data_IF_635412812637
#
_entry.id   IF_635412812637
#
_cell.length_a   1.000
_cell.length_b   1.000
_cell.length_c   1.000
_cell.angle_alpha   90.00
_cell.angle_beta   90.00
_cell.angle_gamma   90.00
#
_symmetry.space_group_name_H-M   'P 1'
#
loop_
_entity.id
_entity.type
_entity.pdbx_description
1 polymer ?
#
# COMPACT_ATOMS: atom_id res chain seq x y z
N UNK A 1 10.39 6.47 -13.78
CA UNK A 1 9.60 5.35 -12.61
C UNK A 1 8.06 5.19 -13.82
N UNK A 2 8.55 3.65 -14.08
CA UNK A 2 7.61 3.12 -15.54
C UNK A 2 6.41 2.65 -14.97
N UNK A 3 6.38 2.07 -13.41
CA UNK A 3 4.92 1.37 -13.02
C UNK A 3 3.89 2.01 -12.99
N UNK A 4 3.67 3.51 -12.67
CA UNK A 4 2.75 4.53 -12.90
C UNK A 4 2.50 5.23 -13.84
N UNK A 5 3.06 5.05 -15.25
CA UNK A 5 2.93 5.34 -16.51
C UNK A 5 2.61 4.75 -17.67
N UNK A 6 1.92 3.41 -17.59
CA UNK A 6 1.42 2.40 -18.42
C UNK A 6 2.70 1.58 -19.26
N UNK A 7 3.82 1.91 -18.90
CA UNK A 7 4.96 1.28 -19.13
C UNK A 7 5.60 -0.20 -19.10
N UNK A 8 4.78 -0.73 -17.86
CA UNK A 8 4.98 -1.69 -17.46
C UNK A 8 3.44 -3.04 -17.77
N UNK A 9 3.82 -4.05 -18.28
CA UNK A 9 2.31 -4.81 -18.21
C UNK A 9 1.87 -5.32 -17.18
N UNK A 10 0.23 -4.89 -17.09
CA UNK A 10 -0.11 -5.02 -16.13
C UNK A 10 -0.15 -6.44 -14.98
N UNK A 11 -0.18 -6.05 -14.02
CA UNK A 11 0.13 -7.05 -13.24
C UNK A 11 -1.07 -7.36 -11.49
N UNK A 12 -1.10 -8.24 -10.92
CA UNK A 12 -1.77 -8.56 -9.94
C UNK A 12 -1.40 -7.33 -9.12
N UNK A 13 -0.23 -7.45 -8.67
CA UNK A 13 0.59 -6.15 -7.79
C UNK A 13 -0.49 -4.63 -8.18
N UNK A 14 -0.43 -4.46 -9.27
CA UNK A 14 -0.98 -3.05 -9.96
C UNK A 14 -2.07 -3.05 -9.23
N UNK A 15 -3.52 -4.11 -9.26
CA UNK A 15 -4.20 -4.02 -8.60
C UNK A 15 -4.69 -4.12 -7.05
N UNK A 16 -3.45 -5.17 -6.37
CA UNK A 16 -3.76 -4.69 -5.32
C UNK A 16 -3.38 -3.32 -4.72
N UNK A 17 -2.52 -2.63 -5.43
CA UNK A 17 -1.69 -0.94 -5.34
C UNK A 17 -2.87 0.01 -5.30
N UNK A 18 -3.64 -0.32 -6.76
CA UNK A 18 -5.06 0.61 -7.04
C UNK A 18 -5.90 0.08 -5.59
N UNK A 19 -6.22 -0.77 -5.10
CA UNK A 19 -7.24 -1.49 -4.30
C UNK A 19 -6.74 -0.72 -3.20
N UNK A 20 -5.42 -0.63 -3.13
CA UNK A 20 -5.21 -0.15 -1.29
C UNK A 20 -5.73 1.38 -1.98
N UNK A 21 -4.53 2.13 -2.64
CA UNK A 21 -4.84 4.07 -2.65
C UNK A 21 -6.72 4.08 -3.00
N UNK A 22 -7.77 3.26 -3.30
CA UNK A 22 -8.86 3.73 -3.41
C UNK A 22 -9.37 3.49 -1.70
N UNK A 23 -9.09 2.64 -1.04
CA UNK A 23 -9.31 2.24 0.60
C UNK A 23 -8.63 3.54 0.84
N UNK A 24 -7.93 3.98 0.53
CA UNK A 24 -7.49 4.94 1.94
C UNK A 24 -7.89 6.61 0.83
N UNK A 25 -8.51 6.03 -0.22
CA UNK A 25 -9.38 7.23 -0.53
C UNK A 25 -10.76 7.19 0.30
N UNK A 26 -11.32 6.25 0.40
CA UNK A 26 -12.21 6.07 1.30
C UNK A 26 -12.44 6.63 2.74
N UNK A 27 -10.94 6.06 3.50
CA UNK A 27 -11.00 6.33 4.58
C UNK A 27 -10.33 7.75 4.95
N UNK A 28 -10.48 8.81 4.03
CA UNK A 28 -10.03 9.93 3.84
C UNK A 28 -11.36 11.14 3.73
N UNK A 29 -12.38 10.33 2.94
CA UNK A 29 -13.77 11.04 2.33
C UNK A 29 -14.98 10.68 2.59
N UNK A 30 -15.58 11.78 2.59
CA UNK A 30 -15.74 12.79 2.92
C UNK A 30 -15.39 13.55 3.85
N UNK A 31 -14.39 14.64 3.94
CA UNK A 31 -14.04 15.35 4.62
C UNK A 31 -14.71 15.74 5.96
N UNK A 32 -14.53 15.25 6.64
CA UNK A 32 -15.37 16.07 8.05
C UNK A 32 -14.44 17.41 8.59
N UNK A 33 -15.44 18.05 9.25
CA UNK A 33 -14.66 19.80 9.70
C UNK A 33 -13.58 19.09 10.74
N UNK A 34 -12.58 19.89 10.70
CA UNK A 34 -11.66 20.15 12.17
C UNK A 34 -12.17 20.56 13.39
N UNK A 35 -12.49 19.80 14.12
CA UNK A 35 -12.86 19.73 15.85
C UNK A 35 -11.64 21.52 15.77
N UNK A 36 -10.43 21.51 15.63
CA UNK A 36 -9.56 22.15 15.98
C UNK A 36 -9.11 23.08 14.96
N UNK A 37 -9.09 24.30 14.13
CA UNK A 37 -8.52 24.25 12.67
C UNK A 37 -7.63 25.50 12.94
N UNK A 38 -7.07 25.83 14.10
CA UNK A 38 -6.10 26.82 14.15
C UNK A 38 -4.68 25.94 14.77
N UNK A 39 -4.99 24.84 14.95
CA UNK A 39 -3.78 24.01 15.19
C UNK A 39 -2.81 23.32 13.87
N UNK A 40 -2.11 23.92 13.71
CA UNK A 40 -1.13 23.89 12.66
C UNK A 40 -0.43 22.37 13.00
N UNK A 41 -0.47 21.46 12.19
CA UNK A 41 0.44 20.75 11.83
C UNK A 41 1.57 20.26 10.79
N UNK A 42 2.80 20.13 10.96
CA UNK A 42 4.03 20.18 10.01
C UNK A 42 3.44 19.27 9.07
N UNK A 43 2.46 18.44 9.05
CA UNK A 43 1.57 17.35 8.01
C UNK A 43 0.47 18.09 7.14
N UNK A 44 0.18 19.38 7.51
CA UNK A 44 -1.03 19.77 7.04
C UNK A 44 -0.41 20.29 5.56
N UNK A 45 1.11 20.79 5.30
CA UNK A 45 1.58 20.76 3.75
C UNK A 45 1.63 19.89 3.21
N UNK A 46 1.32 18.31 3.45
CA UNK A 46 1.72 16.96 2.49
C UNK A 46 -0.23 16.59 2.46
N UNK A 47 -0.71 16.66 3.25
CA UNK A 47 -1.79 15.57 4.09
C UNK A 47 -2.51 17.53 4.74
N UNK A 48 -3.51 18.23 3.68
CA UNK A 48 -4.12 19.51 4.26
C UNK A 48 -5.45 18.95 5.04
N UNK A 49 -5.91 19.20 6.28
CA UNK A 49 -6.71 18.76 6.75
C UNK A 49 -7.96 18.80 6.26
N UNK A 50 -8.32 19.82 5.61
CA UNK A 50 -9.54 20.14 4.86
C UNK A 50 -9.88 19.32 3.10
N UNK A 51 -8.48 18.71 2.77
CA UNK A 51 -8.62 18.19 1.84
C UNK A 51 -6.90 17.19 1.84
N UNK A 52 -7.28 15.83 2.14
CA UNK A 52 -6.17 15.15 2.68
C UNK A 52 -5.57 14.75 1.24
N UNK A 53 -6.25 14.64 0.36
CA UNK A 53 -5.73 13.72 -0.81
C UNK A 53 -6.19 15.05 -2.07
N UNK A 54 -5.73 16.24 -1.57
CA UNK A 54 -5.72 16.80 -3.00
C UNK A 54 -5.22 16.78 -4.18
N UNK A 55 -3.71 16.35 -4.07
CA UNK A 55 -2.96 16.49 -4.74
C UNK A 55 -3.23 15.06 -6.14
N UNK A 56 -4.61 14.42 -5.48
CA UNK A 56 -4.91 12.52 -6.09
C UNK A 56 -6.14 12.93 -7.31
N UNK A 57 -6.54 14.10 -6.48
CA UNK A 57 -8.20 14.94 -7.32
C UNK A 57 -7.48 15.68 -8.42
N UNK A 58 -6.54 16.78 -7.75
CA UNK A 58 -6.64 18.42 -9.09
C UNK A 58 -5.05 17.80 -9.55
N UNK A 59 -4.35 17.48 -9.73
CA UNK A 59 -3.07 17.53 -9.94
C UNK A 59 -2.90 16.44 -11.23
N UNK A 60 -1.93 16.54 -12.04
CA UNK A 60 -1.49 15.68 -13.89
C UNK A 60 -1.18 14.61 -12.80
N UNK A 61 -1.37 13.59 -13.73
CA UNK A 61 -1.15 12.30 -13.37
C UNK A 61 0.48 11.98 -13.24
N UNK A 62 1.46 12.67 -13.94
CA UNK A 62 2.98 12.40 -13.43
C UNK A 62 2.99 13.23 -11.81
N UNK A 63 2.36 13.76 -11.25
CA UNK A 63 2.29 14.90 -10.03
C UNK A 63 1.78 13.81 -9.06
N UNK A 64 0.32 13.07 -9.35
CA UNK A 64 0.02 11.73 -8.92
C UNK A 64 1.00 11.03 -8.47
N UNK A 65 1.82 10.57 -9.23
CA UNK A 65 2.63 9.28 -9.71
C UNK A 65 3.51 9.54 -8.71
N UNK A 66 4.39 10.86 -8.51
CA UNK A 66 5.55 10.67 -7.82
C UNK A 66 5.07 11.27 -6.16
N UNK A 67 3.62 11.67 -6.24
CA UNK A 67 3.16 12.26 -4.34
C UNK A 67 2.96 10.52 -4.15
N UNK A 68 2.71 9.49 -4.56
CA UNK A 68 2.06 8.72 -4.39
C UNK A 68 3.08 7.40 -4.02
N UNK A 69 4.43 7.79 -4.74
CA UNK A 69 5.69 6.78 -4.54
C UNK A 69 6.60 7.77 -3.26
N UNK A 70 6.41 8.70 -3.37
CA UNK A 70 7.19 9.57 -2.28
C UNK A 70 6.60 9.21 -0.93
N UNK A 71 4.80 9.90 -0.72
CA UNK A 71 4.81 9.97 0.82
C UNK A 71 3.87 8.58 1.08
N UNK A 72 3.44 7.57 -0.12
CA UNK A 72 2.67 6.37 0.79
C UNK A 72 3.84 5.23 0.57
N UNK A 73 4.82 5.40 -0.55
CA UNK A 73 6.02 4.15 -0.50
C UNK A 73 7.22 4.73 0.27
N UNK A 74 7.79 5.26 -0.02
CA UNK A 74 8.84 6.00 0.26
C UNK A 74 9.08 6.35 1.89
N UNK A 75 8.13 7.31 2.63
CA UNK A 75 8.31 7.77 3.53
C UNK A 75 7.42 7.53 4.73
N UNK A 76 7.71 6.61 5.67
CA UNK A 76 6.73 6.16 6.81
C UNK A 76 6.10 7.22 7.21
N UNK A 77 6.97 7.83 7.94
CA UNK A 77 6.17 9.13 9.23
C UNK A 77 4.83 10.04 8.05
N UNK A 78 5.47 10.42 6.86
CA UNK A 78 4.29 10.98 5.90
C UNK A 78 2.62 10.24 5.77
N UNK A 79 3.26 8.83 5.34
CA UNK A 79 2.11 7.74 5.51
C UNK A 79 1.41 7.47 6.86
N UNK A 80 1.93 7.74 7.78
CA UNK A 80 1.14 7.65 9.03
C UNK A 80 0.48 9.01 9.55
N UNK A 81 1.17 10.26 8.89
CA UNK A 81 0.19 11.18 8.79
C UNK A 81 -0.85 11.23 7.94
N UNK A 82 -0.79 10.66 6.92
CA UNK A 82 -1.77 10.01 6.35
C UNK A 82 -3.28 9.38 6.92
N UNK A 83 -2.69 8.00 7.87
CA UNK A 83 -3.53 7.81 8.22
C UNK A 83 -3.91 8.39 9.72
N UNK A 84 -3.57 9.69 10.20
CA UNK A 84 -4.11 10.77 10.94
C UNK A 84 -4.85 11.41 10.68
N UNK A 85 -5.39 11.63 9.28
CA UNK A 85 -6.43 11.98 8.40
C UNK A 85 -7.67 11.06 8.25
N UNK A 86 -7.79 9.56 8.87
CA UNK A 86 -9.04 8.99 8.51
C UNK A 86 -9.53 9.39 9.27
N UNK A 87 -11.16 9.79 8.79
CA UNK A 87 -12.21 9.52 9.47
C UNK A 87 -12.61 9.22 10.63
N UNK A 88 -13.79 9.32 11.82
CA UNK A 88 -13.58 8.31 12.80
C UNK A 88 -14.32 7.06 12.32
N UNK A 89 -14.15 5.73 12.76
CA UNK A 89 -14.34 4.39 12.08
C UNK A 89 -13.71 3.70 11.72
N UNK A 90 -12.38 4.27 10.77
CA UNK A 90 -11.45 3.87 10.24
C UNK A 90 -10.54 3.56 11.22
N UNK A 91 -10.44 3.51 12.30
CA UNK A 91 -9.18 2.98 13.52
C UNK A 91 -9.04 1.37 12.96
N UNK A 92 -9.68 0.83 13.13
CA UNK A 92 -9.27 -0.80 12.14
C UNK A 92 -8.34 -0.42 11.00
N UNK A 93 -8.32 0.06 10.06
CA UNK A 93 -8.33 0.08 9.05
C UNK A 93 -6.93 0.49 8.76
N UNK A 94 -6.62 1.25 9.97
CA UNK A 94 -4.74 1.70 9.67
C UNK A 94 -3.84 0.78 9.91
N UNK A 95 -4.61 -0.26 10.91
CA UNK A 95 -3.63 -1.71 10.91
C UNK A 95 -4.05 -2.23 9.08
N UNK A 96 -4.86 -2.50 8.79
CA UNK A 96 -4.85 -3.06 7.57
C UNK A 96 -3.92 -2.36 6.50
N UNK A 97 -3.79 -0.91 6.78
CA UNK A 97 -3.49 -0.36 5.68
C UNK A 97 -1.59 -0.46 5.93
N UNK A 98 -0.91 -0.37 7.24
CA UNK A 98 0.42 -0.77 7.32
C UNK A 98 0.45 -2.00 7.00
N UNK A 99 0.00 -3.23 7.21
CA UNK A 99 0.67 -4.36 6.43
C UNK A 99 0.15 -4.36 5.05
N UNK A 100 -0.66 -3.71 4.60
CA UNK A 100 -0.76 -3.83 3.28
C UNK A 100 0.50 -3.19 2.62
N UNK A 101 0.89 -1.73 3.11
CA UNK A 101 2.72 -1.12 2.98
C UNK A 101 3.08 -1.96 2.64
N UNK A 102 3.29 -2.74 3.73
CA UNK A 102 5.00 -4.08 4.24
C UNK A 102 4.68 -4.86 3.15
N UNK A 103 3.23 -5.94 2.75
CA UNK A 103 3.45 -6.85 1.81
C UNK A 103 3.55 -6.38 0.43
N UNK A 104 3.52 -4.95 0.19
CA UNK A 104 3.45 -4.20 -1.33
C UNK A 104 5.37 -3.99 -1.64
N UNK A 105 5.69 -3.44 -0.85
CA UNK A 105 6.91 -2.61 -0.98
C UNK A 105 7.56 -3.00 0.17
N UNK A 106 7.63 -3.78 1.10
CA UNK A 106 8.58 -4.23 2.27
C UNK A 106 9.42 -4.86 1.75
N UNK A 107 10.84 -4.14 2.72
CA UNK A 107 12.31 -5.05 2.21
C UNK A 107 12.59 -5.79 3.34
N UNK A 108 12.31 -6.57 3.10
CA UNK A 108 12.84 -8.04 4.07
C UNK A 108 14.16 -8.00 5.30
N UNK A 109 13.64 -7.76 6.62
CA UNK A 109 14.73 -7.24 7.58
C UNK A 109 15.38 -5.93 8.26
N UNK A 110 15.12 -4.88 6.89
CA UNK A 110 15.27 -3.56 6.94
C UNK A 110 13.66 -2.45 7.03
N UNK A 111 12.60 -2.77 7.48
CA UNK A 111 11.67 -2.11 7.97
C UNK A 111 11.19 -0.81 6.88
N UNK A 112 12.20 -0.65 5.70
CA UNK A 112 11.69 -0.05 4.81
C UNK A 112 10.76 -0.27 3.92
N UNK A 113 10.44 0.23 2.88
CA UNK A 113 9.55 0.34 1.65
C UNK A 113 10.00 0.76 0.06
N UNK A 114 10.01 0.57 -0.73
CA UNK A 114 10.65 1.01 -1.74
C UNK A 114 9.95 -0.03 -3.03
N UNK A 115 9.41 1.41 -3.80
CA UNK A 115 9.23 0.57 -5.12
C UNK A 115 10.88 -0.11 -6.43
N UNK A 116 10.16 -1.13 -6.64
CA UNK A 116 11.43 -2.24 -6.92
C UNK A 116 11.08 -2.29 -8.49
N UNK A 117 11.76 -1.90 -9.75
CA UNK A 117 11.73 -2.24 -10.97
C UNK A 117 11.67 -3.93 -11.01
N UNK A 118 10.36 -4.22 -12.41
CA UNK A 118 10.35 -5.59 -13.21
C UNK A 118 11.59 -5.12 -13.56
N UNK A 119 12.25 -6.43 -13.49
CA UNK A 119 13.73 -7.16 -14.84
C UNK A 119 13.23 -7.88 -15.38
N UNK A 120 13.47 -8.23 -16.44
CA UNK A 120 13.73 -9.40 -17.83
C UNK A 120 14.42 -10.53 -16.81
N UNK A 121 13.24 -11.15 -16.24
CA UNK A 121 13.72 -12.82 -16.00
C UNK A 121 14.02 -13.39 -17.25
N UNK A 122 15.38 -14.19 -17.67
CA UNK A 122 15.35 -14.38 -19.04
C UNK A 122 14.68 -15.81 -19.26
N UNK A 123 14.05 -14.99 -20.60
CA UNK A 123 12.87 -16.79 -20.87
C UNK A 123 14.08 -17.19 -21.61
N UNK A 124 14.73 -17.87 -20.86
CA UNK A 124 15.71 -19.17 -21.57
C UNK A 124 15.59 -20.77 -20.40
N UNK A 125 14.34 -21.75 -21.24
CA UNK A 125 14.49 -22.98 -21.42
C UNK A 125 13.77 -24.17 -21.15
N UNK A 126 12.62 -24.95 -21.76
CA UNK A 126 12.19 -26.12 -20.65
C UNK A 126 13.74 -26.67 -20.83
N UNK A 127 13.58 -27.03 -19.20
CA UNK A 127 14.81 -27.56 -18.70
C UNK A 127 14.49 -28.15 -17.14
N UNK A 128 14.48 -29.11 -16.82
CA UNK A 128 14.38 -29.39 -15.82
C UNK A 128 15.88 -29.24 -15.03
N UNK A 129 15.52 -28.15 -13.83
CA UNK A 129 15.71 -28.81 -12.76
C UNK A 129 15.97 -27.53 -11.97
N UNK A 130 15.40 -27.38 -10.90
CA UNK A 130 15.07 -27.02 -9.86
C UNK A 130 16.23 -26.34 -8.85
N UNK A 131 17.05 -25.48 -9.64
CA UNK A 131 17.59 -24.61 -9.17
C UNK A 131 17.23 -23.77 -8.15
N UNK A 132 17.78 -24.34 -7.14
CA UNK A 132 17.54 -23.55 -5.56
C UNK A 132 18.49 -22.16 -6.00
N UNK A 133 18.38 -20.71 -6.20
CA UNK A 133 19.42 -19.86 -6.31
C UNK A 133 19.94 -19.72 -5.14
N UNK A 134 21.04 -20.50 -4.70
CA UNK A 134 22.04 -20.68 -3.78
C UNK A 134 23.26 -19.70 -3.92
N UNK A 135 22.38 -17.75 -3.96
CA UNK A 135 23.34 -16.97 -3.83
C UNK A 135 23.00 -15.91 -2.94
N UNK A 136 23.40 -15.46 -2.05
CA UNK A 136 23.06 -14.47 -1.10
C UNK A 136 23.60 -12.87 -1.44
N UNK A 137 22.84 -12.79 -2.85
CA UNK A 137 22.99 -11.70 -3.37
C UNK A 137 21.09 -10.93 -3.26
N UNK A 138 21.14 -9.85 -2.70
CA UNK A 138 19.82 -9.58 -2.42
C UNK A 138 19.61 -8.78 -4.45
N UNK A 139 18.50 -9.36 -4.99
CA UNK A 139 18.07 -8.89 -6.25
C UNK A 139 17.53 -7.76 -6.14
N UNK A 140 17.99 -6.51 -6.90
CA UNK A 140 17.33 -5.10 -7.33
C UNK A 140 16.09 -4.96 -7.55
N UNK A 141 15.40 -6.08 -8.31
CA UNK A 141 14.52 -5.74 -9.22
C UNK A 141 13.42 -6.96 -8.97
N UNK A 142 11.99 -7.18 -9.64
CA UNK A 142 11.10 -7.95 -9.13
C UNK A 142 10.93 -8.98 -10.00
N UNK A 143 10.68 -10.24 -9.97
CA UNK A 143 10.47 -11.32 -10.83
C UNK A 143 8.89 -10.83 -11.49
N UNK A 144 8.70 -11.54 -12.63
CA UNK A 144 6.77 -11.55 -13.05
C UNK A 144 5.78 -11.56 -12.30
N UNK A 145 5.94 -13.00 -10.96
CA UNK A 145 5.01 -13.62 -9.96
C UNK A 145 5.15 -13.14 -8.99
N UNK A 146 5.95 -11.98 -8.95
CA UNK A 146 6.54 -11.26 -7.18
C UNK A 146 5.21 -9.79 -7.21
N UNK A 147 5.17 -9.49 -6.08
CA UNK A 147 4.42 -8.06 -5.23
C UNK A 147 5.71 -7.71 -5.12
N UNK A 148 6.77 -8.17 -4.10
CA UNK A 148 7.75 -7.77 -3.63
C UNK A 148 9.08 -8.58 -3.73
N UNK A 149 10.29 -8.04 -4.13
CA UNK A 149 11.41 -9.12 -3.85
C UNK A 149 10.88 -10.46 -2.79
N UNK A 150 11.53 -11.53 -3.44
CA UNK A 150 11.07 -12.97 -2.69
C UNK A 150 9.10 -12.89 -2.12
N UNK A 151 8.79 -12.73 -2.63
CA UNK A 151 7.42 -12.87 -2.35
C UNK A 151 6.30 -12.81 -3.69
N UNK A 152 5.84 -13.95 -3.99
CA UNK A 152 4.85 -14.47 -5.12
C UNK A 152 3.13 -13.95 -4.63
N UNK A 153 2.98 -13.49 -5.87
CA UNK A 153 1.63 -12.58 -5.83
C UNK A 153 0.67 -13.36 -4.95
N UNK A 154 0.53 -14.83 -5.16
CA UNK A 154 -0.65 -15.79 -4.19
C UNK A 154 -0.48 -15.73 -2.85
N UNK A 155 1.03 -15.23 -2.28
CA UNK A 155 1.10 -15.12 -1.10
C UNK A 155 1.09 -13.41 -0.34
N UNK A 156 1.32 -12.49 -1.20
CA UNK A 156 0.78 -11.79 -1.60
C UNK A 156 -0.29 -11.29 -1.24
N UNK A 157 -1.48 -12.02 -1.97
CA UNK A 157 -2.94 -12.09 -1.74
C UNK A 157 -3.24 -12.53 -0.75
N UNK A 158 -2.76 -13.73 -0.15
CA UNK A 158 -3.17 -14.04 0.72
C UNK A 158 -3.10 -13.29 2.47
N UNK A 159 -1.47 -13.00 2.66
CA UNK A 159 -1.27 -11.81 3.57
C UNK A 159 -2.50 -10.62 3.61
N UNK A 160 -2.56 -9.75 1.79
CA UNK A 160 -3.75 -8.77 1.87
C UNK A 160 -5.29 -9.63 2.65
N UNK A 161 -5.41 -10.34 1.49
CA UNK A 161 -6.88 -11.07 2.22
C UNK A 161 -7.28 -11.51 3.60
N UNK A 162 -6.06 -11.78 4.21
CA UNK A 162 -6.30 -12.09 5.56
C UNK A 162 -6.10 -11.25 6.38
N UNK A 163 -5.48 -9.93 6.15
CA UNK A 163 -5.51 -8.57 6.58
C UNK A 163 -6.49 -8.15 6.62
N UNK A 164 -7.90 -8.14 5.83
CA UNK A 164 -8.65 -7.31 5.60
C UNK A 164 -9.90 -8.78 6.40
N UNK A 165 -9.91 -9.70 6.59
CA UNK A 165 -10.52 -11.03 6.89
C UNK A 165 -10.61 -10.27 8.36
N UNK A 166 -9.16 -10.50 8.97
CA UNK A 166 -8.99 -9.85 10.61
C UNK A 166 -9.73 -8.54 10.72
N UNK A 167 -9.70 -7.70 9.80
CA UNK A 167 -10.42 -6.41 10.33
C UNK A 167 -11.88 -6.60 9.98
N UNK A 168 -12.25 -7.36 9.32
CA UNK A 168 -14.14 -7.89 9.69
C UNK A 168 -14.82 -8.92 10.48
N UNK A 169 -13.74 -9.11 10.69
CA UNK A 169 -14.03 -10.64 11.98
C UNK A 169 -14.07 -9.47 13.13
N UNK A 170 -12.60 -8.20 13.19
CA UNK A 170 -13.02 -7.53 14.72
C UNK A 170 -14.30 -6.29 14.65
N UNK A 171 -14.93 -5.94 13.51
CA UNK A 171 -15.87 -5.64 13.09
C UNK A 171 -17.22 -5.90 13.29
N UNK A 172 -17.29 -7.28 13.27
CA UNK A 172 -18.33 -8.32 13.12
C UNK A 172 -19.00 -8.52 15.06
N UNK A 173 -20.22 -7.53 15.38
CA UNK A 173 -20.08 -7.95 16.92
C UNK A 173 -20.60 -9.28 17.34
N UNK A 174 -20.00 -9.74 18.50
CA UNK A 174 -20.18 -10.88 19.00
C UNK A 174 -22.09 -11.41 18.99
N UNK A 175 -22.33 -11.79 17.96
CA UNK A 175 -23.48 -12.37 18.02
C UNK A 175 -24.04 -13.16 19.66
N UNK A 176 -24.17 -12.04 20.28
CA UNK A 176 -24.42 -12.38 21.65
C UNK A 176 -24.58 -11.64 23.16
N UNK A 177 -25.37 -10.09 23.10
CA UNK A 177 -25.54 -9.91 23.98
C UNK A 177 -26.90 -8.44 23.41
N UNK A 178 -27.98 -9.27 22.65
CA UNK A 178 -29.33 -9.00 23.49
C UNK A 178 -30.07 -10.18 24.10
N UNK A 179 -29.68 -9.91 25.38
CA UNK A 179 -30.74 -10.69 26.66
C UNK A 179 -31.56 -9.56 26.62
N UNK A 180 -32.79 -9.40 26.47
CA UNK A 180 -33.46 -8.64 27.27
C UNK A 180 -33.78 -8.10 29.03
#
# INVERSE_FOLDING_TARGET
MAVLSNGETHRYRHDLESFLYVLLWVCCYPVTPDPNPEKRDSMDNIWPRSHPLKTWIFEDEETVIAHKGMYIVSKGEVFEGLLGRFRAGFEGFKAVARRWRRTLWGIEGWGLCVIMPEGEGDMGGEGTDRIESASGGKRDWLLRDEVRVGVANREAFGEARDALRELVEALAPGEGELQN
#
